data_IF_454948769426
#
_entry.id   IF_454948769426
#
_cell.length_a   1.000
_cell.length_b   1.000
_cell.length_c   1.000
_cell.angle_alpha   90.00
_cell.angle_beta   90.00
_cell.angle_gamma   90.00
#
_symmetry.space_group_name_H-M   'P 1'
#
loop_
_entity.id
_entity.type
_entity.pdbx_description
1 polymer ?
#
# COMPACT_ATOMS: atom_id res chain seq x y z
N UNK A 1 27.80 2.67 -2.24
CA UNK A 1 25.98 3.46 -2.97
C UNK A 1 26.26 4.04 -4.21
N UNK A 2 25.38 3.47 -5.17
CA UNK A 2 26.15 4.12 -6.68
C UNK A 2 24.78 5.36 -6.53
N UNK A 3 25.91 5.96 -7.71
CA UNK A 3 25.24 7.82 -7.65
C UNK A 3 24.19 7.90 -8.40
N UNK A 4 23.25 8.29 -8.66
CA UNK A 4 21.90 8.53 -9.26
C UNK A 4 21.86 10.31 -9.11
N UNK A 5 21.59 10.84 -10.42
CA UNK A 5 21.05 12.35 -10.20
C UNK A 5 22.39 13.39 -9.15
N UNK A 6 23.78 13.54 -10.22
CA UNK A 6 24.72 14.12 -9.81
C UNK A 6 25.98 13.34 -9.29
N UNK A 7 27.00 13.60 -8.54
CA UNK A 7 28.33 13.29 -8.33
C UNK A 7 28.98 13.28 -6.94
N UNK A 8 29.43 12.42 -6.10
CA UNK A 8 29.62 12.45 -4.73
C UNK A 8 29.10 12.49 -4.13
N UNK A 9 28.92 12.94 -2.89
CA UNK A 9 27.87 13.04 -1.59
C UNK A 9 26.65 13.29 -2.03
N UNK A 10 26.16 14.26 -2.82
CA UNK A 10 24.98 14.64 -3.19
C UNK A 10 24.51 13.78 -4.19
N UNK A 11 25.15 12.73 -4.95
CA UNK A 11 24.69 11.60 -5.96
C UNK A 11 24.26 10.14 -5.08
N UNK A 12 25.21 10.18 -4.00
CA UNK A 12 24.70 9.26 -3.02
C UNK A 12 23.89 9.28 -2.62
N UNK A 13 23.51 10.68 -1.95
CA UNK A 13 22.30 10.62 -1.15
C UNK A 13 20.89 10.94 -1.57
N UNK A 14 20.99 11.18 -3.20
CA UNK A 14 19.96 11.19 -4.20
C UNK A 14 19.71 10.08 -4.55
N UNK A 15 20.50 9.06 -4.86
CA UNK A 15 20.70 7.64 -4.70
C UNK A 15 19.53 6.78 -3.51
N UNK A 16 19.99 7.46 -2.04
CA UNK A 16 19.50 6.85 -1.15
C UNK A 16 17.75 7.00 -0.98
N UNK A 17 17.30 8.36 -1.33
CA UNK A 17 16.40 9.13 -1.69
C UNK A 17 15.23 8.15 -2.29
N UNK A 18 16.15 7.98 -3.76
CA UNK A 18 14.95 7.52 -5.10
C UNK A 18 14.74 5.97 -4.33
N UNK A 19 15.59 4.84 -3.36
CA UNK A 19 15.55 4.10 -3.50
C UNK A 19 14.44 3.80 -2.26
N UNK A 20 14.28 4.81 -1.63
CA UNK A 20 12.45 4.78 -0.24
C UNK A 20 11.57 4.82 -0.96
N UNK A 21 11.28 5.34 -2.08
CA UNK A 21 10.48 5.69 -3.13
C UNK A 21 9.55 4.05 -3.52
N UNK A 22 11.08 3.87 -3.80
CA UNK A 22 10.67 2.34 -4.04
C UNK A 22 10.08 1.39 -3.03
N UNK A 23 10.80 1.56 -2.41
CA UNK A 23 10.33 0.93 -0.81
C UNK A 23 9.36 1.36 -0.11
N UNK A 24 8.55 2.54 -0.58
CA UNK A 24 7.42 2.68 -0.01
C UNK A 24 6.58 2.29 -0.71
N UNK A 25 6.34 1.74 -1.94
CA UNK A 25 5.95 1.33 -2.95
C UNK A 25 5.46 0.02 -2.77
N UNK A 26 6.89 -1.07 -2.00
CA UNK A 26 7.09 -2.38 -1.75
C UNK A 26 6.39 -2.93 -0.10
N UNK A 27 6.33 -1.58 0.50
CA UNK A 27 5.06 -1.74 1.87
C UNK A 27 3.87 -1.14 1.74
N UNK A 28 3.10 -1.11 0.13
CA UNK A 28 1.49 -0.45 0.34
C UNK A 28 0.66 -1.72 0.49
N UNK A 29 -0.02 -1.30 1.25
CA UNK A 29 -1.50 -2.63 0.96
C UNK A 29 -1.25 -3.46 2.18
N UNK A 30 -0.32 -3.06 3.40
CA UNK A 30 -0.35 -3.33 4.96
C UNK A 30 -1.86 -2.93 5.28
N UNK A 31 -2.30 -1.85 4.91
CA UNK A 31 -3.62 -1.45 5.27
C UNK A 31 -4.87 -2.46 4.93
N UNK A 32 -4.36 -3.26 4.13
CA UNK A 32 -5.89 -4.39 3.68
C UNK A 32 -6.35 -4.71 4.75
N UNK A 33 -5.37 -5.36 5.62
CA UNK A 33 -5.55 -6.47 7.32
C UNK A 33 -6.87 -5.30 8.14
N UNK A 34 -6.65 -3.94 7.41
CA UNK A 34 -7.97 -3.28 8.51
C UNK A 34 -8.96 -3.62 7.62
N UNK A 35 -9.01 -3.72 6.47
CA UNK A 35 -10.69 -3.74 5.26
C UNK A 35 -11.06 -5.25 5.66
N UNK A 36 -10.14 -6.09 5.73
CA UNK A 36 -10.47 -7.60 6.25
C UNK A 36 -10.80 -7.82 7.44
N UNK A 37 -10.72 -6.76 8.50
CA UNK A 37 -10.67 -6.98 9.51
C UNK A 37 -12.76 -6.70 9.89
N UNK A 38 -13.25 -6.23 9.08
CA UNK A 38 -14.52 -6.34 8.85
C UNK A 38 -14.93 -7.13 8.35
N UNK A 39 -14.75 -8.13 7.76
CA UNK A 39 -15.16 -9.50 7.46
C UNK A 39 -14.71 -10.49 8.39
N UNK A 40 -13.39 -10.34 8.75
CA UNK A 40 -12.84 -11.45 9.93
C UNK A 40 -13.57 -12.03 11.13
N UNK A 41 -13.47 -13.44 11.19
CA UNK A 41 -13.82 -14.32 12.54
C UNK A 41 -13.18 -13.07 13.43
N UNK A 42 -14.07 -13.53 14.55
CA UNK A 42 -13.26 -13.13 16.03
C UNK A 42 -11.66 -11.51 15.86
N UNK A 43 -12.12 -10.72 15.60
CA UNK A 43 -11.61 -9.76 14.68
C UNK A 43 -10.48 -9.13 16.24
N UNK A 44 -11.07 -8.89 17.26
CA UNK A 44 -10.33 -8.95 18.36
C UNK A 44 -8.84 -9.55 18.70
N UNK A 45 -9.35 -11.15 18.32
CA UNK A 45 -7.75 -12.09 18.62
C UNK A 45 -7.33 -11.71 17.27
N UNK A 46 -8.27 -12.03 16.32
CA UNK A 46 -6.87 -12.29 15.04
C UNK A 46 -6.60 -10.99 14.20
N UNK A 47 -7.45 -10.15 14.33
CA UNK A 47 -6.36 -8.65 13.70
C UNK A 47 -5.00 -8.28 14.19
N UNK A 48 -5.15 -7.88 15.75
CA UNK A 48 -3.60 -7.71 16.45
C UNK A 48 -2.51 -8.93 16.14
N UNK A 49 -2.96 -10.21 16.16
CA UNK A 49 -1.96 -11.55 15.73
C UNK A 49 -1.71 -11.19 14.07
N UNK A 50 -2.69 -11.36 13.06
CA UNK A 50 -2.23 -11.07 11.84
C UNK A 50 -0.87 -9.56 12.05
N UNK A 51 -1.38 -8.35 12.39
CA UNK A 51 -0.18 -7.52 12.42
C UNK A 51 0.66 -7.69 12.68
N UNK A 52 1.14 -7.83 13.70
CA UNK A 52 2.18 -8.18 14.44
C UNK A 52 3.30 -9.26 13.36
N UNK A 53 2.15 -10.38 12.64
CA UNK A 53 2.94 -11.37 11.82
C UNK A 53 3.37 -10.69 10.56
N UNK A 54 2.72 -10.13 10.20
CA UNK A 54 2.59 -9.46 8.63
C UNK A 54 3.81 -8.11 8.99
N UNK A 55 4.03 -7.68 10.43
CA UNK A 55 5.54 -6.94 10.01
C UNK A 55 6.69 -7.71 10.34
N UNK A 56 6.98 -8.71 11.11
CA UNK A 56 7.76 -9.56 11.19
C UNK A 56 8.36 -10.59 9.81
N UNK A 57 7.43 -11.18 8.93
CA UNK A 57 6.94 -11.71 7.74
C UNK A 57 7.75 -10.73 6.65
N UNK A 58 7.36 -9.24 6.54
CA UNK A 58 7.55 -8.40 5.81
C UNK A 58 8.96 -8.29 6.15
N UNK A 59 9.64 -7.52 7.36
CA UNK A 59 10.90 -7.00 7.85
C UNK A 59 11.57 -8.12 7.48
N UNK A 60 11.32 -9.83 7.72
CA UNK A 60 12.40 -10.56 7.34
C UNK A 60 12.75 -11.10 5.93
N UNK A 61 11.47 -11.22 5.50
CA UNK A 61 11.37 -11.66 3.49
C UNK A 61 11.93 -10.54 2.64
N UNK A 62 11.73 -8.97 3.17
CA UNK A 62 11.88 -7.79 1.93
C UNK A 62 13.48 -7.53 2.84
N UNK A 63 14.05 -7.31 4.19
CA UNK A 63 15.09 -7.05 4.12
C UNK A 63 16.07 -8.27 3.58
N UNK A 64 15.77 -9.63 4.17
CA UNK A 64 16.82 -10.45 4.06
C UNK A 64 16.81 -10.74 2.76
N UNK A 65 15.39 -10.77 1.59
CA UNK A 65 15.71 -11.19 0.61
C UNK A 65 16.32 -10.09 -0.40
N UNK A 66 16.15 -8.51 -0.17
CA UNK A 66 17.10 -7.31 -0.89
C UNK A 66 18.59 -7.36 -0.42
N UNK A 67 19.05 -8.02 1.05
CA UNK A 67 20.48 -8.27 1.58
C UNK A 67 20.98 -9.58 0.26
N UNK A 68 20.39 -10.42 0.14
CA UNK A 68 20.89 -11.94 -0.51
C UNK A 68 20.84 -11.48 -1.97
N UNK A 69 19.95 -10.43 -2.12
CA UNK A 69 20.21 -10.37 -4.14
C UNK A 69 21.53 -9.39 -4.14
N UNK A 70 20.94 -8.18 -3.27
CA UNK A 70 22.27 -7.47 -2.99
C UNK A 70 23.94 -7.90 -2.74
N UNK A 71 23.85 -9.01 -2.60
CA UNK A 71 25.29 -9.09 -2.19
C UNK A 71 25.16 -10.60 -3.42
N UNK A 72 24.33 -11.41 -4.34
CA UNK A 72 24.56 -12.45 -5.15
C UNK A 72 24.60 -11.42 -6.78
N UNK A 73 24.41 -10.17 -6.93
CA UNK A 73 24.15 -9.58 -8.42
C UNK A 73 24.87 -7.76 -7.90
N UNK A 74 25.53 -7.61 -9.20
CA UNK A 74 26.02 -6.44 -8.94
C UNK A 74 25.49 -5.32 -9.76
N UNK A 75 25.33 -4.18 -8.77
CA UNK A 75 24.19 -3.34 -9.20
C UNK A 75 24.78 -2.17 -10.53
N UNK A 76 25.28 -3.04 -10.99
CA UNK A 76 26.16 -2.69 -12.83
C UNK A 76 25.78 -3.13 -13.63
N UNK A 77 24.91 -4.89 -13.06
CA UNK A 77 24.47 -5.80 -14.11
C UNK A 77 23.37 -4.85 -15.25
N UNK A 78 23.86 -4.90 -16.37
CA UNK A 78 22.91 -4.39 -18.03
C UNK A 78 21.99 -4.90 -17.79
N UNK A 79 21.53 -6.35 -17.19
CA UNK A 79 20.48 -6.88 -17.30
C UNK A 79 18.93 -6.23 -16.48
N UNK A 80 19.73 -5.28 -15.04
CA UNK A 80 18.55 -5.00 -14.36
C UNK A 80 18.16 -3.69 -14.84
N UNK A 81 18.64 -3.18 -15.94
CA UNK A 81 17.71 -2.05 -16.31
C UNK A 81 17.78 -1.94 -18.37
N UNK A 82 17.66 -3.43 -18.34
CA UNK A 82 17.23 -3.75 -20.13
C UNK A 82 16.10 -3.21 -20.05
N UNK A 83 15.30 -2.00 -20.74
CA UNK A 83 14.16 -1.85 -21.40
C UNK A 83 13.64 -2.36 -22.14
N UNK A 84 13.86 -3.59 -23.00
CA UNK A 84 13.65 -4.08 -23.86
C UNK A 84 12.85 -6.08 -23.07
N UNK A 85 13.77 -6.16 -22.06
CA UNK A 85 13.35 -7.18 -21.41
C UNK A 85 11.78 -7.11 -21.12
N UNK A 86 11.53 -8.89 -22.01
CA UNK A 86 10.16 -9.42 -21.79
C UNK A 86 9.63 -9.55 -20.29
N UNK A 87 8.42 -9.58 -19.59
CA UNK A 87 8.18 -9.82 -18.35
C UNK A 87 8.94 -9.61 -17.35
N UNK A 88 9.24 -10.53 -16.24
CA UNK A 88 10.18 -10.31 -15.37
C UNK A 88 11.80 -10.79 -15.62
N UNK A 89 12.05 -10.73 -16.69
CA UNK A 89 13.32 -11.07 -17.42
C UNK A 89 14.53 -10.33 -16.67
N UNK A 90 14.03 -8.79 -16.54
CA UNK A 90 15.19 -8.21 -15.57
C UNK A 90 14.86 -8.41 -14.38
N UNK A 91 14.06 -8.67 -13.54
CA UNK A 91 14.26 -9.61 -12.18
C UNK A 91 15.47 -9.95 -11.41
N UNK A 92 15.88 -9.25 -10.48
CA UNK A 92 17.53 -9.83 -9.78
C UNK A 92 17.28 -11.03 -9.25
N UNK A 93 16.12 -11.85 -9.14
CA UNK A 93 16.29 -13.63 -8.86
C UNK A 93 16.18 -14.05 -10.25
N UNK A 94 15.59 -13.65 -11.07
CA UNK A 94 16.03 -14.12 -12.52
C UNK A 94 17.02 -13.95 -12.72
N UNK A 95 17.88 -13.06 -13.02
CA UNK A 95 19.55 -12.72 -13.16
C UNK A 95 19.78 -13.76 -12.15
N UNK A 96 19.85 -13.77 -11.01
CA UNK A 96 20.76 -14.44 -10.42
C UNK A 96 20.89 -15.86 -10.54
N UNK A 97 19.33 -16.81 -10.75
CA UNK A 97 19.01 -18.06 -10.94
C UNK A 97 20.03 -18.54 -12.37
N UNK A 98 19.85 -17.70 -13.09
CA UNK A 98 20.77 -17.52 -15.25
C UNK A 98 22.31 -17.55 -14.43
N UNK A 99 22.68 -16.75 -13.57
CA UNK A 99 24.26 -16.58 -13.44
C UNK A 99 24.54 -17.84 -12.46
N UNK A 100 23.46 -18.57 -11.99
CA UNK A 100 23.89 -19.57 -11.11
C UNK A 100 24.00 -21.01 -12.49
N UNK A 101 23.61 -20.60 -13.30
CA UNK A 101 23.86 -21.75 -14.47
C UNK A 101 22.87 -22.65 -14.01
N UNK A 102 21.61 -22.47 -13.63
CA UNK A 102 20.83 -23.73 -13.24
C UNK A 102 19.54 -23.76 -14.58
N UNK A 103 19.32 -24.71 -15.63
CA UNK A 103 18.51 -24.27 -16.38
C UNK A 103 16.83 -24.08 -15.92
N UNK A 104 15.86 -24.74 -15.25
CA UNK A 104 15.10 -24.97 -14.75
C UNK A 104 14.89 -23.86 -13.79
N UNK A 105 15.29 -23.20 -12.99
CA UNK A 105 15.17 -22.52 -11.53
C UNK A 105 14.32 -21.25 -12.22
N UNK A 106 15.08 -20.47 -13.28
CA UNK A 106 14.66 -19.09 -13.83
C UNK A 106 13.04 -19.21 -13.94
N UNK A 107 12.29 -20.27 -14.74
CA UNK A 107 11.13 -20.67 -15.42
C UNK A 107 10.50 -21.24 -14.14
N UNK A 108 11.12 -21.55 -12.56
CA UNK A 108 10.56 -21.59 -11.62
C UNK A 108 9.90 -20.42 -11.12
N UNK A 109 11.11 -19.69 -11.12
CA UNK A 109 10.75 -18.15 -10.78
C UNK A 109 9.73 -17.58 -11.16
N UNK A 110 9.55 -17.43 -12.66
CA UNK A 110 8.86 -16.61 -12.93
C UNK A 110 7.66 -17.28 -12.81
N UNK A 111 7.21 -18.27 -12.40
CA UNK A 111 5.70 -18.79 -13.10
C UNK A 111 5.65 -18.26 -11.27
N UNK A 112 6.18 -18.31 -10.16
CA UNK A 112 5.87 -17.71 -9.17
C UNK A 112 5.59 -16.16 -9.16
N UNK A 113 6.45 -15.69 -9.44
CA UNK A 113 6.50 -13.97 -9.90
C UNK A 113 4.85 -13.73 -10.43
N UNK A 114 4.63 -14.82 -11.65
CA UNK A 114 3.39 -14.58 -12.23
C UNK A 114 2.22 -14.52 -11.32
N UNK A 115 2.59 -16.04 -10.35
CA UNK A 115 1.13 -16.74 -9.28
C UNK A 115 0.88 -15.11 -8.38
N UNK A 116 2.24 -14.78 -7.78
CA UNK A 116 1.93 -13.68 -7.03
C UNK A 116 1.81 -12.57 -7.62
N UNK A 117 1.90 -11.97 -8.76
CA UNK A 117 1.49 -10.91 -9.36
C UNK A 117 -0.09 -10.80 -9.63
N UNK A 118 -0.57 -12.29 -9.69
CA UNK A 118 -2.12 -12.22 -9.60
C UNK A 118 -2.82 -12.52 -8.60
N UNK A 119 -2.23 -13.05 -7.46
CA UNK A 119 -2.79 -12.89 -6.17
C UNK A 119 -2.96 -11.70 -5.64
N UNK A 120 -1.71 -10.79 -5.62
CA UNK A 120 -1.70 -9.47 -5.11
C UNK A 120 -3.17 -8.50 -5.97
N UNK A 121 -3.15 -8.62 -7.52
CA UNK A 121 -4.08 -8.45 -8.17
C UNK A 121 -5.47 -8.63 -7.74
N UNK A 122 -5.80 -9.60 -7.23
CA UNK A 122 -6.49 -10.37 -6.82
C UNK A 122 -7.28 -9.07 -5.58
N UNK A 123 -6.16 -9.41 -4.91
CA UNK A 123 -5.96 -8.76 -3.27
C UNK A 123 -6.78 -7.47 -3.56
N UNK A 124 -5.66 -6.62 -4.35
CA UNK A 124 -6.37 -4.93 -4.53
C UNK A 124 -7.85 -4.50 -4.93
N UNK A 125 -8.27 -5.59 -6.11
CA UNK A 125 -9.47 -5.95 -6.84
C UNK A 125 -10.28 -5.75 -5.39
N UNK A 126 -10.13 -6.76 -4.55
CA UNK A 126 -10.97 -6.91 -3.66
C UNK A 126 -10.93 -5.65 -2.55
N UNK A 127 -9.50 -5.00 -2.00
CA UNK A 127 -10.05 -4.06 -1.37
C UNK A 127 -10.62 -3.03 -2.02
N UNK A 128 -10.29 -2.44 -3.09
CA UNK A 128 -10.69 -1.47 -3.91
C UNK A 128 -12.01 -1.51 -3.94
N UNK A 129 -12.37 -2.73 -4.13
CA UNK A 129 -14.25 -3.31 -4.24
C UNK A 129 -15.09 -2.33 -2.79
N UNK A 130 -14.08 -3.06 -1.89
CA UNK A 130 -14.64 -2.36 -0.57
C UNK A 130 -14.67 -1.16 0.05
N UNK A 131 -13.61 -0.42 -0.22
CA UNK A 131 -13.12 0.61 -0.10
C UNK A 131 -14.09 2.02 -0.73
N UNK A 132 -14.56 1.41 -2.11
CA UNK A 132 -15.89 2.07 -3.07
C UNK A 132 -17.09 1.97 -2.17
N UNK A 133 -17.35 0.78 -1.97
CA UNK A 133 -18.55 0.22 -0.94
C UNK A 133 -18.99 1.16 0.27
N UNK A 134 -17.56 0.99 0.83
CA UNK A 134 -17.69 2.08 2.40
C UNK A 134 -17.77 3.43 1.98
N UNK A 135 -17.39 4.12 1.19
CA UNK A 135 -17.51 5.80 0.68
C UNK A 135 -19.00 5.97 -0.13
N UNK A 136 -19.19 4.79 -0.35
CA UNK A 136 -20.97 4.70 -0.91
C UNK A 136 -22.52 4.50 -0.05
N UNK A 137 -21.61 4.02 0.97
CA UNK A 137 -22.27 3.42 2.41
C UNK A 137 -22.29 5.06 3.61
N UNK A 138 -21.30 5.43 3.80
CA UNK A 138 -21.47 6.79 4.30
C UNK A 138 -21.58 8.59 3.11
N UNK A 139 -22.55 7.69 1.90
CA UNK A 139 -22.90 8.87 0.87
C UNK A 139 -21.78 9.88 0.05
N UNK A 140 -20.67 9.37 0.44
CA UNK A 140 -19.48 10.05 -0.49
C UNK A 140 -19.74 9.17 -1.90
N UNK A 141 -19.92 8.63 -2.46
CA UNK A 141 -20.09 7.84 -3.97
C UNK A 141 -21.86 7.37 -4.24
N UNK A 142 -22.26 7.48 -5.50
CA UNK A 142 -23.51 6.78 -5.99
C UNK A 142 -23.85 5.90 -5.17
N UNK A 143 -25.48 5.73 -5.13
CA UNK A 143 -26.03 4.89 -4.29
C UNK A 143 -26.26 3.16 -4.74
N UNK A 144 -25.77 3.58 -6.29
CA UNK A 144 -25.42 2.07 -7.21
C UNK A 144 -24.34 1.06 -6.96
N UNK A 145 -23.44 1.63 -6.30
CA UNK A 145 -22.36 0.95 -5.60
C UNK A 145 -22.93 0.15 -4.27
N UNK A 146 -23.87 0.09 -4.08
CA UNK A 146 -24.34 -0.27 -2.73
C UNK A 146 -24.59 -1.94 -2.68
N UNK A 147 -24.89 -1.48 -3.95
CA UNK A 147 -25.91 -3.18 -5.09
C UNK A 147 -24.94 -4.19 -4.26
N UNK A 148 -24.92 -5.28 -3.94
CA UNK A 148 -24.76 -6.36 -3.42
C UNK A 148 -25.73 -7.97 -4.38
N UNK A 149 -24.59 -8.94 -4.35
CA UNK A 149 -24.99 -10.17 -4.79
C UNK A 149 -26.00 -11.11 -3.66
N UNK A 150 -26.69 -12.08 -4.06
CA UNK A 150 -26.84 -13.09 -2.86
C UNK A 150 -25.63 -13.41 -1.95
N UNK A 151 -24.20 -13.48 -2.40
CA UNK A 151 -23.08 -13.71 -1.80
C UNK A 151 -22.90 -12.88 -1.08
N UNK A 152 -23.29 -11.48 -0.99
CA UNK A 152 -22.84 -10.14 -0.24
C UNK A 152 -21.56 -9.30 -1.12
N UNK A 153 -21.38 -9.49 -2.27
CA UNK A 153 -19.99 -8.96 -2.74
C UNK A 153 -20.56 -7.69 -3.62
N UNK A 154 -19.90 -6.49 -3.63
CA UNK A 154 -21.03 -5.64 -4.29
C UNK A 154 -20.06 -5.57 -5.41
N UNK A 155 -21.14 -6.15 -6.73
CA UNK A 155 -20.78 -6.48 -7.91
C UNK A 155 -20.30 -4.91 -8.90
N UNK A 156 -20.97 -3.82 -8.43
CA UNK A 156 -20.90 -2.93 -9.07
C UNK A 156 -19.60 -1.69 -8.87
N UNK A 157 -18.95 -2.27 -7.39
CA UNK A 157 -17.82 -1.62 -6.77
C UNK A 157 -16.92 -2.23 -7.45
N UNK A 158 -16.83 -3.91 -7.43
CA UNK A 158 -15.90 -4.48 -8.10
C UNK A 158 -15.67 -4.36 -10.11
N UNK A 159 -17.02 -3.84 -10.51
CA UNK A 159 -16.73 -3.70 -11.81
C UNK A 159 -15.58 -2.30 -12.13
N UNK A 160 -16.34 -1.71 -11.38
CA UNK A 160 -15.53 0.19 -11.28
C UNK A 160 -14.20 -0.34 -11.14
N UNK A 161 -13.84 -1.14 -10.13
CA UNK A 161 -12.22 -1.23 -10.03
C UNK A 161 -11.87 -1.86 -11.01
N UNK A 162 -12.40 -2.85 -11.49
CA UNK A 162 -12.50 -4.05 -12.39
C UNK A 162 -11.81 -3.12 -13.63
N UNK A 163 -12.44 -1.82 -14.60
CA UNK A 163 -12.10 -1.13 -15.11
C UNK A 163 -11.26 -0.46 -15.42
N UNK A 164 -10.81 0.56 -14.09
CA UNK A 164 -9.42 0.88 -14.54
C UNK A 164 -8.15 0.06 -14.77
N UNK A 165 -8.54 -1.08 -14.60
CA UNK A 165 -7.32 -2.07 -15.01
C UNK A 165 -7.20 -2.20 -16.79
N UNK A 166 -8.22 -1.70 -17.46
CA UNK A 166 -8.13 -1.78 -19.13
C UNK A 166 -7.75 -0.89 -19.12
N UNK A 167 -6.91 0.48 -18.42
CA UNK A 167 -5.56 1.35 -18.68
C UNK A 167 -4.18 0.54 -19.04
N UNK A 168 -4.17 -0.91 -18.43
CA UNK A 168 -2.90 -2.18 -18.51
C UNK A 168 -2.66 -1.94 -19.96
N UNK A 169 -3.84 -1.61 -20.77
CA UNK A 169 -3.42 -2.11 -22.03
C UNK A 169 -2.58 -1.09 -22.80
N UNK A 170 -2.53 0.33 -22.33
CA UNK A 170 -1.35 0.92 -22.77
C UNK A 170 0.01 0.27 -22.80
N UNK A 171 0.56 -0.95 -22.03
CA UNK A 171 1.46 -1.61 -22.12
C UNK A 171 1.37 -1.78 -23.82
N UNK A 172 0.84 -2.14 -24.44
CA UNK A 172 1.16 -2.35 -25.88
C UNK A 172 1.39 -1.47 -26.86
N UNK A 173 0.98 0.11 -26.76
CA UNK A 173 2.24 1.03 -27.26
C UNK A 173 3.09 1.88 -26.85
N UNK A 174 2.93 2.26 -25.49
CA UNK A 174 4.17 2.37 -25.00
C UNK A 174 5.33 1.68 -24.16
N UNK A 175 4.89 0.18 -24.10
CA UNK A 175 6.01 -0.91 -23.12
C UNK A 175 5.62 -1.15 -22.09
N UNK A 176 5.71 -1.81 -21.65
CA UNK A 176 5.25 -2.86 -20.09
C UNK A 176 6.05 -2.57 -19.03
N UNK A 177 7.26 -2.22 -19.25
CA UNK A 177 8.00 -1.29 -18.16
C UNK A 177 8.35 0.36 -18.07
N UNK A 178 8.20 0.75 -19.25
CA UNK A 178 7.25 2.33 -18.88
C UNK A 178 5.86 2.63 -18.32
N UNK A 179 5.24 1.74 -18.90
CA UNK A 179 3.73 2.07 -18.04
C UNK A 179 3.67 1.19 -16.93
N UNK A 180 4.21 0.27 -16.23
CA UNK A 180 4.37 -0.19 -14.88
C UNK A 180 5.07 1.31 -14.28
N UNK A 181 6.29 1.30 -14.77
CA UNK A 181 6.29 3.04 -13.39
C UNK A 181 5.59 3.89 -13.37
N UNK A 182 4.87 4.36 -14.26
CA UNK A 182 3.83 5.29 -14.07
C UNK A 182 2.80 4.76 -13.22
N UNK A 183 2.12 3.42 -13.48
CA UNK A 183 1.19 3.06 -11.96
C UNK A 183 1.66 3.03 -11.17
N UNK A 184 3.54 2.48 -10.91
CA UNK A 184 4.04 2.37 -9.32
C UNK A 184 4.40 3.54 -9.04
N UNK A 185 4.43 4.66 -9.80
CA UNK A 185 4.62 6.19 -9.36
C UNK A 185 2.93 6.61 -8.33
N UNK A 186 2.14 6.76 -9.46
CA UNK A 186 0.61 6.94 -8.58
C UNK A 186 0.23 5.88 -7.75
N UNK A 187 0.70 4.70 -7.99
CA UNK A 187 -0.49 4.26 -6.54
C UNK A 187 0.69 4.32 -5.27
N UNK A 188 1.90 4.55 -5.30
CA UNK A 188 3.29 5.12 -4.31
C UNK A 188 2.36 6.81 -3.44
N UNK A 189 2.34 7.27 -4.47
CA UNK A 189 1.55 8.49 -3.94
C UNK A 189 -0.08 8.46 -3.44
N UNK A 190 -0.52 7.23 -3.92
CA UNK A 190 -1.84 7.01 -3.36
C UNK A 190 -1.56 6.82 -1.92
N UNK A 191 -0.85 5.20 -1.85
CA UNK A 191 -0.17 5.00 -0.52
C UNK A 191 0.16 6.09 0.40
N UNK A 192 0.89 6.75 0.42
CA UNK A 192 1.27 7.55 1.05
C UNK A 192 0.66 8.61 1.59
N UNK A 193 -0.17 9.25 0.61
CA UNK A 193 -1.80 9.77 1.08
C UNK A 193 -2.33 8.66 1.99
N UNK A 194 -2.99 7.50 1.99
CA UNK A 194 -3.75 6.95 2.64
C UNK A 194 -2.72 6.77 4.11
N UNK A 195 -1.98 6.78 4.41
CA UNK A 195 -0.99 7.02 5.54
C UNK A 195 -0.79 8.02 6.26
N UNK A 196 -0.52 9.11 5.29
CA UNK A 196 -0.98 10.67 5.64
C UNK A 196 -2.26 10.71 6.57
N UNK A 197 -3.28 10.50 5.96
CA UNK A 197 -4.61 10.58 6.46
C UNK A 197 -4.52 9.52 7.53
N UNK A 198 -4.46 8.22 7.56
CA UNK A 198 -4.38 7.47 8.78
C UNK A 198 -3.50 7.87 9.98
N UNK A 199 -2.80 8.03 9.55
CA UNK A 199 -1.48 9.20 10.93
C UNK A 199 -2.16 10.25 11.33
N UNK A 200 -3.20 11.66 10.46
CA UNK A 200 -3.85 12.26 11.06
C UNK A 200 -4.97 12.05 11.70
N UNK A 201 -5.65 10.74 11.18
CA UNK A 201 -6.47 10.55 11.89
C UNK A 201 -6.77 10.23 12.86
N UNK A 202 -5.63 9.00 13.45
CA UNK A 202 -4.78 8.63 14.45
C UNK A 202 -4.98 9.44 15.72
N UNK A 203 -4.28 10.85 15.11
CA UNK A 203 -3.79 11.97 16.14
C UNK A 203 -5.25 12.56 16.61
N UNK A 204 -6.56 12.39 15.96
CA UNK A 204 -7.54 13.13 16.24
C UNK A 204 -8.20 12.80 16.87
N UNK A 205 -8.76 11.10 17.00
CA UNK A 205 -8.88 9.98 17.62
C UNK A 205 -8.22 9.58 19.10
N UNK A 206 -7.13 9.76 19.15
CA UNK A 206 -6.72 10.24 20.29
C UNK A 206 -7.01 11.40 20.61
N UNK A 207 -7.44 12.64 20.37
CA UNK A 207 -7.55 13.87 21.23
C UNK A 207 -9.44 13.46 21.57
N UNK A 208 -10.09 12.84 20.87
CA UNK A 208 -11.26 12.29 20.97
C UNK A 208 -11.21 11.22 22.26
N UNK A 209 -10.62 10.41 22.40
CA UNK A 209 -10.64 9.66 23.55
C UNK A 209 -10.00 10.33 25.03
N UNK A 210 -9.16 11.43 25.05
CA UNK A 210 -8.83 12.11 25.76
C UNK A 210 -9.94 13.08 26.35
N UNK A 211 -10.83 13.63 25.37
CA UNK A 211 -11.85 14.60 25.40
C UNK A 211 -12.80 14.06 26.30
N UNK A 212 -13.10 12.44 25.62
CA UNK A 212 -14.22 11.57 26.47
C UNK A 212 -13.62 10.76 27.80
N UNK A 213 -12.67 11.19 28.29
CA UNK A 213 -11.93 9.84 29.21
C UNK A 213 -11.99 8.74 29.22
N UNK A 214 -11.93 8.57 27.95
CA UNK A 214 -11.75 6.92 27.31
C UNK A 214 -10.35 6.49 27.50
N UNK A 215 -9.96 5.14 28.54
CA UNK A 215 -8.79 4.84 28.84
C UNK A 215 -8.23 4.02 27.49
N UNK A 216 -6.70 4.37 27.48
CA UNK A 216 -6.29 3.48 26.30
C UNK A 216 -5.83 2.05 26.53
N UNK A 217 -5.76 1.91 28.08
CA UNK A 217 -5.53 0.21 28.56
C UNK A 217 -6.91 -0.49 28.00
N UNK A 218 -7.85 0.10 28.13
CA UNK A 218 -8.97 -0.94 27.53
C UNK A 218 -8.69 -0.97 26.45
N UNK A 219 -8.23 -0.55 24.99
CA UNK A 219 -8.00 -0.94 23.98
C UNK A 219 -7.68 -1.86 23.58
N UNK A 220 -8.05 -3.04 22.74
CA UNK A 220 -6.99 -4.79 22.39
C UNK A 220 -5.87 -3.99 22.07
N UNK A 221 -5.53 -3.13 21.11
CA UNK A 221 -4.61 -2.81 21.02
C UNK A 221 -3.84 -1.48 20.96
N UNK A 222 -2.98 -1.18 21.56
CA UNK A 222 -2.52 0.67 21.90
C UNK A 222 -0.51 0.29 21.33
N UNK A 223 -0.32 1.51 20.39
CA UNK A 223 0.09 2.07 20.21
C UNK A 223 1.54 2.31 21.14
N UNK A 224 2.55 1.92 21.40
CA UNK A 224 3.58 3.06 22.53
C UNK A 224 3.81 4.21 21.95
N UNK A 225 4.49 5.07 22.40
CA UNK A 225 5.24 6.22 21.89
C UNK A 225 4.18 7.62 21.07
N UNK A 226 3.07 7.14 21.48
CA UNK A 226 1.68 7.98 21.09
C UNK A 226 1.77 9.42 21.64
N UNK A 227 2.03 10.61 21.25
CA UNK A 227 1.15 10.53 19.81
C UNK A 227 2.78 10.94 18.86
N UNK A 228 3.64 11.25 19.16
CA UNK A 228 5.19 11.33 18.57
C UNK A 228 5.33 10.54 17.58
N UNK A 229 5.08 9.27 17.32
CA UNK A 229 5.34 8.40 16.16
C UNK A 229 4.64 8.73 15.19
N UNK A 230 3.18 9.18 15.40
CA UNK A 230 1.79 9.28 14.12
C UNK A 230 2.56 11.03 13.46
N UNK A 231 2.96 11.74 14.80
CA UNK A 231 3.65 12.75 13.88
C UNK A 231 4.73 12.67 12.88
N UNK A 232 5.54 11.90 13.35
CA UNK A 232 7.30 11.70 12.85
C UNK A 232 6.98 11.26 11.27
N UNK A 233 5.63 10.03 11.47
CA UNK A 233 5.46 9.54 10.51
C UNK A 233 4.72 10.71 9.61
N UNK A 234 3.50 10.91 9.80
CA UNK A 234 2.74 11.79 9.42
C UNK A 234 3.80 12.84 8.41
N UNK A 235 5.10 13.40 8.86
CA UNK A 235 6.04 14.20 8.18
C UNK A 235 6.96 13.68 7.68
N UNK A 236 7.10 12.51 7.76
CA UNK A 236 8.37 11.63 7.02
C UNK A 236 7.12 11.31 5.52
N UNK A 237 6.33 10.71 5.76
CA UNK A 237 5.32 10.05 4.37
C UNK A 237 5.05 11.88 3.25
N UNK A 238 4.82 12.87 3.76
CA UNK A 238 4.67 14.09 3.64
C UNK A 238 5.98 14.69 2.83
N UNK A 239 7.05 14.35 3.67
CA UNK A 239 8.74 14.40 3.00
C UNK A 239 8.68 13.72 1.82
N UNK A 240 8.60 12.34 1.76
CA UNK A 240 8.84 12.01 0.87
C UNK A 240 7.87 12.20 -0.72
N UNK A 241 6.55 12.39 -0.55
CA UNK A 241 5.47 12.90 -1.49
C UNK A 241 6.05 14.24 -2.27
N UNK A 242 6.48 15.29 -0.91
CA UNK A 242 6.80 16.34 -1.81
C UNK A 242 8.17 15.89 -3.13
N UNK A 243 9.18 14.96 -2.31
CA UNK A 243 10.77 15.00 -2.92
C UNK A 243 10.29 13.67 -4.09
N UNK A 244 9.15 12.88 -4.08
CA UNK A 244 9.25 11.83 -4.82
C UNK A 244 9.39 12.31 -6.46
N UNK A 245 9.02 13.48 -6.92
CA UNK A 245 9.55 13.83 -8.28
C UNK A 245 10.87 14.68 -8.53
N UNK A 246 11.62 14.71 -7.34
CA UNK A 246 12.95 15.43 -7.61
C UNK A 246 13.52 15.15 -8.73
N UNK A 247 14.12 13.97 -9.43
CA UNK A 247 14.86 14.08 -10.39
C UNK A 247 14.50 14.84 -11.42
N UNK A 248 13.11 14.89 -12.07
CA UNK A 248 12.55 16.53 -13.07
C UNK A 248 12.96 17.16 -12.82
N UNK A 249 13.36 18.04 -11.62
CA UNK A 249 13.59 19.39 -11.75
C UNK A 249 15.42 19.61 -11.06
N UNK A 250 15.90 17.85 -11.78
CA UNK A 250 17.55 18.40 -11.68
C UNK A 250 18.34 18.27 -13.60
N UNK A 251 17.11 18.24 -14.35
CA UNK A 251 17.53 18.35 -15.89
C UNK A 251 16.64 19.60 -16.05
N UNK A 252 17.86 20.14 -17.04
CA UNK A 252 17.00 21.37 -17.62
C UNK A 252 18.07 21.31 -19.16
N UNK A 253 17.35 22.05 -20.04
CA UNK A 253 15.34 22.37 -20.27
C UNK A 253 14.76 20.87 -20.39
N UNK A 254 13.53 20.97 -20.18
CA UNK A 254 12.96 19.63 -19.80
C UNK A 254 12.39 19.83 -21.12
N UNK A 255 12.50 18.21 -21.30
CA UNK A 255 12.45 17.50 -22.85
C UNK A 255 10.63 16.86 -22.60
N UNK A 256 10.05 16.29 -23.95
CA UNK A 256 8.93 15.43 -23.39
C UNK A 256 9.02 14.08 -22.50
N UNK A 257 9.97 13.40 -22.54
CA UNK A 257 9.91 12.72 -20.95
C UNK A 257 10.23 13.34 -19.74
N UNK A 258 10.31 14.11 -19.77
CA UNK A 258 10.59 15.00 -17.98
C UNK A 258 9.20 16.03 -17.92
N UNK A 259 8.55 15.82 -19.39
CA UNK A 259 7.03 16.24 -18.81
C UNK A 259 6.18 15.21 -18.45
N UNK A 260 6.56 14.24 -18.58
CA UNK A 260 5.76 12.82 -18.19
C UNK A 260 5.99 12.51 -17.09
N UNK A 261 7.03 12.46 -16.82
CA UNK A 261 7.71 12.07 -15.56
C UNK A 261 7.17 12.96 -14.33
N UNK A 262 7.10 14.02 -14.83
CA UNK A 262 6.45 15.34 -13.81
C UNK A 262 5.09 15.14 -13.80
N UNK A 263 4.16 14.90 -14.57
CA UNK A 263 2.92 14.93 -14.70
C UNK A 263 2.88 13.19 -13.93
N UNK A 264 3.26 12.12 -13.87
CA UNK A 264 3.52 10.93 -13.57
C UNK A 264 3.56 11.06 -12.17
N UNK A 265 4.35 11.63 -11.55
CA UNK A 265 4.91 11.94 -10.04
C UNK A 265 4.37 13.44 -9.44
N UNK A 266 3.42 13.58 -10.10
CA UNK A 266 2.34 15.01 -8.84
C UNK A 266 1.15 15.03 -9.31
N UNK A 267 0.89 14.28 -10.59
CA UNK A 267 -0.76 14.12 -10.95
C UNK A 267 -1.94 13.32 -9.88
N UNK A 268 -0.87 11.92 -9.21
CA UNK A 268 -1.74 11.94 -7.45
C UNK A 268 -2.08 13.06 -6.69
N UNK A 269 -1.01 13.58 -6.52
CA UNK A 269 -1.05 14.80 -5.62
C UNK A 269 -2.39 15.66 -5.78
N UNK A 270 -1.92 16.50 -7.11
CA UNK A 270 -3.01 17.24 -7.55
C UNK A 270 -4.78 16.41 -7.69
N UNK A 271 -4.97 15.65 -8.02
CA UNK A 271 -6.44 14.61 -8.21
C UNK A 271 -6.34 14.67 -6.51
N UNK A 272 -5.62 14.35 -5.34
CA UNK A 272 -6.06 13.74 -4.13
C UNK A 272 -6.55 15.49 -3.15
N UNK A 273 -5.69 16.49 -3.83
CA UNK A 273 -6.56 17.90 -3.55
C UNK A 273 -7.15 18.32 -4.22
N UNK A 274 -7.58 17.73 -5.56
CA UNK A 274 -8.97 18.26 -5.80
C UNK A 274 -10.21 17.66 -5.32
N UNK A 275 -10.02 16.15 -5.51
CA UNK A 275 -11.36 15.68 -4.48
C UNK A 275 -11.36 15.83 -3.41
N UNK A 276 -10.64 16.42 -2.88
CA UNK A 276 -10.45 16.86 -1.43
C UNK A 276 -11.44 18.15 -1.04
N UNK A 277 -10.87 19.19 -1.74
CA UNK A 277 -11.15 20.40 -2.46
C UNK A 277 -12.68 20.35 -2.41
N UNK A 278 -12.97 19.68 -3.72
CA UNK A 278 -14.49 19.01 -4.60
C UNK A 278 -15.37 19.10 -3.14
N UNK A 279 -15.21 17.60 -2.34
CA UNK A 279 -15.79 17.43 -1.26
C UNK A 279 -15.94 18.66 -0.19
N UNK A 280 -14.80 19.60 0.52
CA UNK A 280 -14.59 20.14 1.28
C UNK A 280 -15.72 21.48 0.58
N UNK A 281 -15.86 21.84 -0.28
CA UNK A 281 -16.47 22.94 -0.74
C UNK A 281 -18.03 22.72 -1.27
N UNK A 282 -18.08 21.46 -1.58
CA UNK A 282 -19.28 21.42 -2.45
C UNK A 282 -20.57 20.48 -1.14
N UNK A 283 -19.76 20.03 -0.36
CA UNK A 283 -20.45 19.05 0.52
C UNK A 283 -20.54 19.92 2.35
N UNK A 284 -19.55 21.49 2.31
CA UNK A 284 -19.61 22.50 3.40
C UNK A 284 -19.45 21.35 4.58
N UNK A 285 -18.37 19.88 4.52
CA UNK A 285 -18.26 19.82 5.75
C UNK A 285 -17.01 20.19 6.40
N UNK A 286 -17.70 20.08 7.87
CA UNK A 286 -16.49 20.82 9.23
C UNK A 286 -15.54 19.80 9.58
N UNK A 287 -14.49 20.29 10.04
CA UNK A 287 -13.74 19.25 11.01
C UNK A 287 -14.88 18.82 12.18
N UNK A 288 -14.71 17.75 12.77
CA UNK A 288 -15.44 17.03 14.28
C UNK A 288 -14.85 17.39 15.13
N UNK A 289 -15.37 18.04 16.22
CA UNK A 289 -14.78 18.86 17.77
C UNK A 289 -14.81 16.97 17.92
N UNK A 290 -13.09 17.02 18.81
CA UNK A 290 -13.15 15.71 19.39
C UNK A 290 -13.63 14.85 20.54
N UNK A 291 -14.61 15.84 21.30
CA UNK A 291 -15.17 15.73 22.55
C UNK A 291 -17.01 15.28 22.25
N UNK A 292 -17.33 15.63 20.95
CA UNK A 292 -18.30 15.32 20.03
C UNK A 292 -17.97 14.19 19.21
N UNK A 293 -16.54 13.61 18.96
CA UNK A 293 -16.54 12.60 17.93
C UNK A 293 -17.31 11.27 18.05
N UNK A 294 -18.19 10.56 17.54
CA UNK A 294 -19.10 9.40 17.85
C UNK A 294 -17.39 8.19 17.55
N UNK A 295 -17.04 7.77 18.82
CA UNK A 295 -16.61 6.11 18.96
C UNK A 295 -17.33 4.92 19.38
N UNK A 296 -18.54 5.10 19.68
CA UNK A 296 -19.18 4.34 20.10
C UNK A 296 -20.03 3.57 19.70
N UNK A 297 -20.71 4.04 18.16
CA UNK A 297 -21.26 3.62 17.17
C UNK A 297 -20.90 2.54 16.82
N UNK A 298 -21.70 1.08 16.71
CA UNK A 298 -21.26 -0.43 16.44
C UNK A 298 -20.63 -1.12 17.08
N UNK A 299 -19.52 -0.69 18.58
CA UNK A 299 -19.02 -0.90 19.17
C UNK A 299 -19.55 -2.19 20.34
N UNK A 300 -21.02 -1.47 20.86
CA UNK A 300 -21.87 -2.66 21.31
C UNK A 300 -22.22 -4.00 21.15
N UNK A 301 -22.52 -3.46 19.48
CA UNK A 301 -22.81 -4.95 18.46
C UNK A 301 -21.94 -5.72 18.09
N UNK A 302 -20.76 -5.56 18.48
CA UNK A 302 -19.21 -6.32 18.53
C UNK A 302 -18.85 -6.45 19.59
N UNK A 303 -19.17 -6.14 20.74
CA UNK A 303 -18.83 -6.61 22.03
C UNK A 303 -19.62 -7.37 22.40
N UNK A 304 -21.09 -7.43 21.96
CA UNK A 304 -22.08 -8.37 22.43
C UNK A 304 -21.54 -9.75 21.53
N UNK A 305 -20.87 -9.99 20.65
CA UNK A 305 -21.00 -10.89 19.84
C UNK A 305 -19.93 -11.86 20.30
N UNK A 306 -20.37 -12.74 20.75
CA UNK A 306 -19.59 -14.06 21.45
C UNK A 306 -19.00 -15.31 20.38
N UNK A 307 -17.51 -15.11 20.36
CA UNK A 307 -16.72 -16.07 19.18
C UNK A 307 -16.45 -17.35 19.71
N UNK A 308 -16.91 -18.20 18.96
CA UNK A 308 -17.00 -19.70 19.73
C UNK A 308 -15.22 -20.05 20.23
N UNK A 309 -14.56 -20.25 20.91
CA UNK A 309 -13.39 -20.54 20.87
C UNK A 309 -12.59 -21.88 20.07
N UNK A 310 -11.89 -21.35 18.53
CA UNK A 310 -11.63 -22.68 18.17
C UNK A 310 -10.23 -23.23 18.32
N UNK A 311 -10.91 -24.39 19.27
CA UNK A 311 -9.86 -25.12 19.73
C UNK A 311 -9.12 -26.36 18.47
N UNK A 312 -7.92 -26.47 18.21
CA UNK A 312 -6.80 -27.39 17.44
C UNK A 312 -7.55 -28.32 17.32
N UNK A 313 -8.05 -29.50 16.47
CA UNK A 313 -8.50 -30.42 16.64
C UNK A 313 -6.95 -31.67 16.31
N UNK A 314 -6.48 -31.29 15.81
CA UNK A 314 -4.99 -32.04 15.08
C UNK A 314 -3.60 -30.81 15.49
N UNK A 315 -2.59 -31.52 15.26
CA UNK A 315 -1.43 -30.75 15.34
C UNK A 315 -1.28 -29.98 13.72
N UNK A 316 -1.84 -30.30 12.68
CA UNK A 316 -2.02 -29.40 11.40
C UNK A 316 -2.87 -28.54 11.54
N UNK A 317 -4.00 -28.22 12.34
CA UNK A 317 -4.58 -26.93 12.83
C UNK A 317 -4.30 -26.46 13.83
N UNK A 318 -3.46 -27.25 14.55
CA UNK A 318 -2.91 -25.99 15.76
C UNK A 318 -1.43 -25.21 14.55
N UNK A 319 -1.16 -26.06 13.70
CA UNK A 319 0.04 -25.01 13.39
C UNK A 319 -0.88 -24.12 12.04
N UNK A 320 -1.67 -24.12 11.64
CA UNK A 320 -2.83 -23.88 10.75
C UNK A 320 -3.24 -22.18 11.48
N UNK A 321 -4.12 -22.58 12.62
CA UNK A 321 -4.24 -21.27 13.38
C UNK A 321 -3.28 -20.68 14.19
N UNK A 322 -1.81 -21.78 14.50
CA UNK A 322 -0.41 -20.78 14.41
C UNK A 322 0.11 -20.05 13.09
N UNK A 323 -0.76 -20.45 12.05
CA UNK A 323 0.02 -19.36 10.97
C UNK A 323 -1.13 -18.44 10.18
N UNK A 324 -2.50 -18.88 10.40
CA UNK A 324 -3.37 -18.11 10.20
C UNK A 324 -4.15 -17.27 11.69
#
# INVERSE_FOLDING_TARGET
MKEYVGTGSTGRFTGLWSTLVNAAFSYGGVEMVAVAAGEAANPRKNIPKAVRRVFWRILFFYVLGSFIIGTTISSNDPQLTDDNAKGAQSSPWVIAMKNAGIPVLPHIVNAVILTSATSSGNAFLYTGSRYLFSIAQNGQAPQFLLRCNKKGVPIYAVAVTASISLLTYMSVSAGANKVFGWFQNLTTIASLFTWCTVTYTYTRFRKACIAQNVDRSTMVFASKWQPYVAWTAFTYFALIILFNGFKVFTTTPWGPDELTDFFTAYIGVAIFGLLFAFWKVFKRTKMVNPAEADIWSGKAALDAEVWPEQIPRNALERFWFWLC
#
